data_IF_541682774764
#
_entry.id   IF_541682774764
#
_cell.length_a   1.000
_cell.length_b   1.000
_cell.length_c   1.000
_cell.angle_alpha   90.00
_cell.angle_beta   90.00
_cell.angle_gamma   90.00
#
_symmetry.space_group_name_H-M   'P 1'
#
loop_
_entity.id
_entity.type
_entity.pdbx_description
1 polymer ?
#
# COMPACT_ATOMS: atom_id res chain seq x y z
N UNK A 1 -27.26 -56.35 2.83
CA UNK A 1 -26.23 -56.51 3.75
C UNK A 1 -25.68 -55.15 3.21
N UNK A 2 -25.74 -54.02 3.15
CA UNK A 2 -25.60 -53.32 4.31
C UNK A 2 -24.09 -52.80 4.42
N UNK A 3 -23.55 -52.26 3.89
CA UNK A 3 -22.09 -51.47 4.02
C UNK A 3 -21.97 -49.73 4.90
N UNK A 4 -22.30 -49.82 5.86
CA UNK A 4 -21.90 -49.02 6.83
C UNK A 4 -20.93 -47.70 6.29
N UNK A 5 -21.19 -46.25 6.17
CA UNK A 5 -20.68 -45.35 5.79
C UNK A 5 -19.35 -45.08 7.50
N UNK A 6 -18.33 -44.74 7.11
CA UNK A 6 -17.44 -44.20 8.02
C UNK A 6 -17.30 -42.64 7.65
N UNK A 7 -18.03 -42.20 8.62
CA UNK A 7 -17.68 -40.60 8.87
C UNK A 7 -16.67 -40.33 9.39
N UNK A 8 -15.57 -39.40 8.74
CA UNK A 8 -14.78 -39.11 9.48
C UNK A 8 -14.73 -37.64 10.07
N UNK A 9 -13.83 -37.99 11.56
CA UNK A 9 -14.40 -36.90 12.55
C UNK A 9 -13.86 -35.73 11.95
N UNK A 10 -13.23 -35.61 10.46
CA UNK A 10 -12.07 -34.82 10.11
C UNK A 10 -12.70 -33.18 10.42
N UNK A 11 -13.98 -32.89 10.22
CA UNK A 11 -15.03 -31.81 10.22
C UNK A 11 -15.07 -30.74 11.55
N UNK A 12 -14.69 -31.81 12.48
CA UNK A 12 -15.09 -31.20 13.81
C UNK A 12 -13.83 -30.59 14.22
N UNK A 13 -13.39 -30.48 13.80
CA UNK A 13 -11.44 -29.70 14.62
C UNK A 13 -11.00 -28.53 13.81
N UNK A 14 -11.81 -28.43 12.80
CA UNK A 14 -12.07 -26.75 12.20
C UNK A 14 -12.83 -25.97 12.51
N UNK A 15 -13.86 -26.21 13.33
CA UNK A 15 -14.74 -25.54 14.22
C UNK A 15 -14.28 -25.06 15.78
N UNK A 16 -13.37 -25.26 15.94
CA UNK A 16 -13.06 -25.00 17.21
C UNK A 16 -11.67 -23.44 17.20
N UNK A 17 -11.83 -22.69 16.16
CA UNK A 17 -10.96 -21.38 16.04
C UNK A 17 -12.16 -20.38 15.16
N UNK A 18 -13.11 -20.30 15.17
CA UNK A 18 -14.19 -19.13 14.97
C UNK A 18 -13.59 -18.12 15.74
N UNK A 19 -12.41 -17.09 15.99
CA UNK A 19 -12.69 -16.42 16.37
C UNK A 19 -14.03 -15.05 16.39
N UNK A 20 -14.31 -14.75 17.31
CA UNK A 20 -15.91 -14.08 17.04
C UNK A 20 -15.20 -12.79 17.11
N UNK A 21 -14.34 -12.15 16.48
CA UNK A 21 -13.81 -10.82 15.91
C UNK A 21 -13.89 -10.40 14.52
N UNK A 22 -14.37 -9.41 13.72
CA UNK A 22 -13.59 -9.72 12.28
C UNK A 22 -12.47 -9.92 11.86
N UNK A 23 -12.35 -10.13 10.68
CA UNK A 23 -11.02 -10.19 10.50
C UNK A 23 -9.98 -9.13 10.34
N UNK A 24 -9.05 -9.06 10.50
CA UNK A 24 -8.34 -8.26 10.96
C UNK A 24 -7.36 -8.15 9.78
N UNK A 25 -7.31 -6.90 8.92
CA UNK A 25 -6.43 -6.64 7.93
C UNK A 25 -5.66 -5.00 8.15
N UNK A 26 -3.68 -5.48 7.66
CA UNK A 26 -2.68 -4.60 7.89
C UNK A 26 -2.58 -4.07 6.42
N UNK A 27 -2.23 -2.92 6.34
CA UNK A 27 -1.84 -2.32 5.53
C UNK A 27 -0.73 -1.14 5.68
N UNK A 28 0.66 -1.43 5.47
CA UNK A 28 1.90 -0.32 5.53
C UNK A 28 1.48 0.47 4.39
N UNK A 29 2.01 2.04 4.91
CA UNK A 29 2.03 2.90 3.45
C UNK A 29 3.50 3.96 3.88
N UNK A 30 4.24 3.59 2.81
CA UNK A 30 5.53 4.28 3.11
C UNK A 30 5.43 5.75 2.50
N UNK A 31 5.78 7.27 3.25
CA UNK A 31 5.97 7.66 2.89
C UNK A 31 7.23 8.53 2.54
N UNK A 32 7.26 8.06 1.00
CA UNK A 32 8.17 8.02 0.00
C UNK A 32 8.09 9.38 -0.89
N UNK A 33 7.57 10.64 -0.31
CA UNK A 33 7.27 11.23 -1.04
C UNK A 33 5.71 11.99 -1.61
N UNK A 34 5.53 12.80 -2.52
CA UNK A 34 4.44 13.00 -3.28
C UNK A 34 3.86 11.90 -3.88
N UNK A 35 2.59 11.38 -4.11
CA UNK A 35 1.95 10.21 -4.99
C UNK A 35 1.66 10.77 -6.02
N UNK A 36 1.84 10.00 -7.12
CA UNK A 36 1.29 10.32 -8.75
C UNK A 36 0.12 9.23 -8.70
N UNK A 37 -0.75 9.19 -9.80
CA UNK A 37 -1.84 8.72 -10.55
C UNK A 37 -1.69 7.50 -10.34
N UNK A 38 -0.10 6.79 -10.95
CA UNK A 38 0.10 5.39 -10.92
C UNK A 38 0.51 4.97 -9.62
N UNK A 39 0.93 5.62 -8.79
CA UNK A 39 0.40 5.40 -6.75
C UNK A 39 -1.47 4.85 -6.76
N UNK A 40 -2.11 6.12 -7.00
CA UNK A 40 -3.08 5.65 -7.02
C UNK A 40 -3.97 4.46 -7.60
N UNK A 41 -4.28 4.10 -8.43
CA UNK A 41 -4.82 3.23 -9.54
C UNK A 41 -3.84 2.52 -8.82
N UNK A 42 -2.26 2.11 -9.06
CA UNK A 42 -1.72 1.17 -8.47
C UNK A 42 -2.01 0.44 -7.34
N UNK A 43 -2.27 0.94 -6.71
CA UNK A 43 -2.20 0.63 -5.03
C UNK A 43 -3.15 1.22 -3.92
N UNK A 44 -3.46 2.61 -3.70
CA UNK A 44 -3.98 3.42 -2.95
C UNK A 44 -5.56 2.70 -3.00
N UNK A 45 -6.26 2.57 -4.35
CA UNK A 45 -7.39 2.59 -5.06
C UNK A 45 -7.76 1.61 -4.36
N UNK A 46 -7.17 0.04 -4.33
CA UNK A 46 -7.07 -1.15 -3.67
C UNK A 46 -7.08 -1.01 -2.36
N UNK A 47 -6.33 -0.85 -1.46
CA UNK A 47 -5.81 -0.12 -0.02
C UNK A 47 -7.26 0.37 0.25
N UNK A 48 -7.91 1.24 -0.30
CA UNK A 48 -8.97 2.00 0.09
C UNK A 48 -10.32 1.03 0.69
N UNK A 49 -10.48 0.40 -0.38
CA UNK A 49 -11.32 -1.24 -0.47
C UNK A 49 -11.43 -2.42 0.64
N UNK A 50 -10.12 -1.98 1.45
CA UNK A 50 -10.06 -2.59 2.81
C UNK A 50 -10.81 -2.43 3.59
N UNK A 51 -10.62 -1.24 3.76
CA UNK A 51 -11.90 -0.56 4.87
C UNK A 51 -13.37 -0.66 5.04
N UNK A 52 -13.50 -1.46 4.00
CA UNK A 52 -15.16 -2.18 4.19
C UNK A 52 -14.99 -3.75 4.15
N UNK A 53 -13.72 -4.34 4.37
CA UNK A 53 -13.88 -6.08 4.53
C UNK A 53 -13.80 -6.63 5.39
N UNK A 54 -13.32 -5.52 6.76
CA UNK A 54 -13.13 -6.07 7.97
C UNK A 54 -12.53 -5.21 8.56
N UNK A 55 -12.16 -5.21 9.83
CA UNK A 55 -10.89 -4.65 10.37
C UNK A 55 -9.84 -3.91 10.53
N UNK A 56 -9.58 -2.56 9.36
CA UNK A 56 -8.84 -2.34 8.15
C UNK A 56 -7.96 -1.82 9.43
N UNK A 57 -6.86 -1.98 9.56
CA UNK A 57 -5.42 -0.45 10.41
C UNK A 57 -4.42 -0.34 9.12
N UNK A 58 -4.10 0.80 8.85
CA UNK A 58 -3.81 1.42 7.97
C UNK A 58 -2.12 2.36 8.81
N UNK A 59 -1.20 2.01 8.55
CA UNK A 59 -0.38 2.88 9.42
C UNK A 59 0.95 3.62 8.19
N UNK A 60 1.42 4.85 8.47
CA UNK A 60 2.50 5.01 7.82
C UNK A 60 3.84 4.66 8.26
N UNK A 61 4.80 4.14 7.69
CA UNK A 61 5.89 3.33 8.15
C UNK A 61 7.12 4.55 7.83
N UNK A 62 6.61 5.35 8.98
CA UNK A 62 7.77 6.34 8.87
C UNK A 62 9.31 5.81 9.97
N UNK A 63 9.30 4.79 10.17
CA UNK A 63 10.55 4.04 10.93
C UNK A 63 11.18 3.34 9.86
N UNK A 64 10.49 2.55 8.95
CA UNK A 64 10.89 1.83 7.55
C UNK A 64 11.67 3.11 6.46
N UNK A 65 10.69 4.43 6.67
CA UNK A 65 11.51 5.63 5.91
C UNK A 65 12.89 6.09 6.57
N UNK A 66 13.15 5.24 7.53
CA UNK A 66 14.52 5.69 8.44
C UNK A 66 15.37 5.03 7.49
N UNK A 67 15.53 4.14 6.90
CA UNK A 67 16.54 3.59 5.99
C UNK A 67 17.28 3.74 4.75
N UNK A 68 16.13 4.97 4.25
CA UNK A 68 16.73 5.96 3.12
C UNK A 68 16.08 7.48 3.31
N UNK A 69 15.58 8.11 4.35
CA UNK A 69 15.55 9.51 4.32
C UNK A 69 16.41 10.01 5.57
N UNK A 70 16.94 10.76 5.67
CA UNK A 70 17.90 11.02 6.59
C UNK A 70 17.61 12.95 6.57
N UNK A 71 16.62 13.10 6.26
CA UNK A 71 16.52 14.49 6.29
C UNK A 71 14.85 14.47 7.35
N UNK A 72 15.13 15.13 8.76
CA UNK A 72 14.15 15.05 9.68
C UNK A 72 12.75 16.21 8.72
N UNK A 73 13.13 16.87 8.22
CA UNK A 73 11.84 17.82 7.88
C UNK A 73 11.51 17.20 6.87
N UNK A 74 11.93 16.52 5.84
CA UNK A 74 11.42 15.95 4.33
C UNK A 74 11.05 14.96 4.74
N UNK A 75 10.88 14.09 5.88
CA UNK A 75 10.47 13.18 6.56
C UNK A 75 8.94 13.73 7.27
N UNK A 76 8.97 14.61 7.54
CA UNK A 76 8.04 14.65 8.59
C UNK A 76 6.56 15.77 7.83
N UNK A 77 7.27 16.47 6.23
CA UNK A 77 6.33 16.56 5.21
C UNK A 77 6.13 15.03 4.43
N UNK A 78 6.52 14.18 4.24
CA UNK A 78 6.14 13.02 3.90
C UNK A 78 5.07 12.31 4.14
N UNK A 79 5.89 12.37 5.47
CA UNK A 79 4.35 11.76 6.78
C UNK A 79 2.82 12.47 6.42
N UNK A 80 3.29 13.85 6.93
CA UNK A 80 1.81 14.42 6.72
C UNK A 80 1.11 14.74 5.22
N UNK A 81 1.66 14.90 3.85
CA UNK A 81 1.63 14.52 2.87
C UNK A 81 0.54 13.64 2.79
N UNK A 82 1.05 12.35 2.82
CA UNK A 82 1.05 11.31 2.62
C UNK A 82 -0.68 10.67 3.85
N UNK A 83 -0.35 11.22 4.51
CA UNK A 83 -2.18 11.17 5.26
C UNK A 83 -2.70 12.03 4.96
N UNK A 84 -2.62 13.30 4.50
CA UNK A 84 -3.77 14.38 4.05
C UNK A 84 -4.25 12.98 2.56
N UNK A 85 -3.34 12.64 1.63
CA UNK A 85 -3.42 12.04 0.93
C UNK A 85 -5.01 11.44 0.44
N UNK A 86 -4.56 10.34 1.89
CA UNK A 86 -5.04 9.15 1.76
C UNK A 86 -6.28 9.10 2.51
N UNK A 87 -6.45 10.29 3.32
CA UNK A 87 -8.32 10.81 3.89
C UNK A 87 -8.64 11.59 2.70
N UNK A 88 -7.78 12.74 1.94
CA UNK A 88 -8.43 13.54 0.69
C UNK A 88 -9.08 12.42 0.05
N UNK A 89 -8.46 11.03 -0.76
CA UNK A 89 -8.46 9.94 -1.57
C UNK A 89 -9.80 8.97 -0.92
N UNK A 90 -10.34 9.45 0.37
CA UNK A 90 -11.53 8.18 0.43
C UNK A 90 -10.92 7.33 1.91
N UNK A 91 -9.93 7.67 2.55
CA UNK A 91 -9.61 6.55 3.74
C UNK A 91 -10.90 7.20 4.89
N UNK A 92 -11.44 6.64 5.04
CA UNK A 92 -12.51 6.80 6.45
C UNK A 92 -12.13 6.26 7.89
N UNK A 93 -11.68 7.30 8.60
CA UNK A 93 -11.12 6.85 9.92
C UNK A 93 -12.43 6.40 10.87
N UNK A 94 -13.37 6.62 10.44
CA UNK A 94 -14.71 6.26 11.33
C UNK A 94 -14.33 4.70 10.97
N UNK A 95 -14.61 4.35 9.46
CA UNK A 95 -14.06 2.94 9.58
C UNK A 95 -12.76 1.89 9.41
N UNK A 96 -12.54 2.54 9.66
CA UNK A 96 -10.87 1.99 9.61
C UNK A 96 -9.48 2.76 10.80
N UNK A 97 -8.66 2.24 11.23
CA UNK A 97 -7.87 2.71 12.04
C UNK A 97 -6.74 3.19 11.73
N UNK A 98 -6.52 4.36 11.63
CA UNK A 98 -5.01 4.89 10.71
C UNK A 98 -4.48 6.01 11.99
N UNK A 99 -3.16 5.62 11.33
CA UNK A 99 -2.01 5.86 12.51
C UNK A 99 -0.37 6.26 11.62
N UNK A 100 0.52 6.98 12.66
CA UNK A 100 2.13 6.68 12.23
C UNK A 100 2.77 5.45 13.09
N UNK A 101 3.17 4.91 12.18
CA UNK A 101 4.07 3.55 13.05
C UNK A 101 4.73 4.16 14.11
N UNK A 102 5.44 5.36 14.57
CA UNK A 102 6.08 5.99 15.07
C UNK A 102 5.30 6.31 16.59
N UNK A 103 4.17 6.03 16.52
CA UNK A 103 2.91 6.55 17.63
C UNK A 103 3.19 5.78 18.11
N UNK A 104 3.50 4.02 17.90
CA UNK A 104 3.50 3.00 18.46
C UNK A 104 4.49 2.14 18.98
N UNK A 105 4.68 2.65 19.77
CA UNK A 105 6.21 2.10 20.03
C UNK A 105 6.43 0.76 20.51
N UNK A 106 5.49 -0.11 21.09
CA UNK A 106 5.77 -1.02 21.55
C UNK A 106 5.93 -2.07 19.79
N UNK A 107 5.94 -1.69 18.93
CA UNK A 107 6.62 -2.21 18.31
C UNK A 107 7.84 -3.00 17.70
N UNK A 108 8.91 -1.27 18.67
CA UNK A 108 10.59 -1.40 18.51
C UNK A 108 10.46 -2.07 19.30
N UNK A 109 9.94 -2.78 20.20
CA UNK A 109 10.27 -3.83 21.57
C UNK A 109 10.28 -5.02 21.26
N UNK A 110 8.81 -5.34 20.38
CA UNK A 110 8.40 -6.80 19.68
C UNK A 110 9.28 -6.79 18.44
N UNK A 111 10.04 -5.77 17.76
CA UNK A 111 10.70 -6.12 16.50
C UNK A 111 12.52 -6.55 17.61
N UNK A 112 12.71 -6.23 18.84
CA UNK A 112 13.97 -6.75 19.64
C UNK A 112 13.56 -8.24 19.96
N UNK A 113 12.91 -8.05 20.43
CA UNK A 113 12.21 -9.70 20.85
C UNK A 113 12.20 -10.42 19.43
N UNK A 114 11.99 -10.53 18.54
CA UNK A 114 11.92 -10.87 17.56
C UNK A 114 13.29 -11.39 16.75
N UNK A 115 14.12 -9.98 16.88
CA UNK A 115 15.12 -10.34 16.50
C UNK A 115 15.91 -11.49 17.31
N UNK A 116 16.05 -11.71 18.19
CA UNK A 116 16.80 -12.67 19.45
C UNK A 116 16.39 -14.09 18.97
N UNK A 117 15.03 -14.53 17.88
CA UNK A 117 14.72 -15.60 17.45
C UNK A 117 15.01 -15.83 16.28
N UNK A 118 15.14 -14.93 15.19
CA UNK A 118 15.33 -14.53 13.76
C UNK A 118 17.14 -14.96 13.31
N UNK A 119 17.31 -16.05 12.82
CA UNK A 119 18.29 -16.48 12.07
C UNK A 119 19.18 -15.35 11.34
N UNK A 120 20.32 -15.19 11.39
CA UNK A 120 20.92 -14.04 10.25
C UNK A 120 20.81 -14.87 8.85
N UNK A 121 20.98 -15.83 8.54
CA UNK A 121 20.70 -16.53 7.30
C UNK A 121 19.34 -16.28 6.40
N UNK A 122 18.13 -16.31 8.00
CA UNK A 122 17.09 -15.99 7.00
C UNK A 122 16.71 -14.47 6.48
N UNK A 123 17.91 -13.67 7.16
CA UNK A 123 17.41 -12.22 6.58
C UNK A 123 18.77 -12.28 5.18
N UNK A 124 20.00 -12.68 5.45
CA UNK A 124 20.87 -12.76 3.96
C UNK A 124 20.19 -13.13 2.76
N UNK A 125 19.06 -14.02 2.99
CA UNK A 125 18.13 -14.25 1.65
C UNK A 125 17.10 -13.50 1.53
N UNK A 126 16.67 -12.42 2.27
CA UNK A 126 16.24 -11.98 1.31
C UNK A 126 16.33 -10.22 0.35
N UNK A 127 15.74 -11.00 -0.85
CA UNK A 127 15.84 -10.09 -1.72
C UNK A 127 15.84 -8.36 -1.67
N UNK A 128 15.14 -7.82 -1.11
CA UNK A 128 15.37 -6.44 -1.62
C UNK A 128 16.55 -5.84 -0.70
N UNK A 129 17.35 -6.42 0.49
CA UNK A 129 18.39 -6.07 1.26
C UNK A 129 19.50 -6.45 -0.14
N UNK A 130 19.42 -7.86 -1.09
CA UNK A 130 20.88 -7.78 -2.31
C UNK A 130 20.65 -6.84 -3.26
N UNK A 131 19.02 -6.42 -3.64
CA UNK A 131 19.08 -5.43 -4.94
C UNK A 131 19.27 -3.85 -4.28
N UNK A 132 19.41 -3.49 -2.99
CA UNK A 132 19.59 -2.36 -2.64
C UNK A 132 20.93 -2.07 -2.56
N UNK A 133 21.61 -3.37 -1.91
CA UNK A 133 22.87 -3.11 -2.04
C UNK A 133 23.94 -3.20 -3.39
N UNK A 134 22.92 -3.98 -4.53
CA UNK A 134 23.57 -4.14 -5.57
C UNK A 134 23.06 -2.83 -6.81
N UNK A 135 22.71 -1.82 -6.18
CA UNK A 135 22.13 -0.33 -6.71
C UNK A 135 22.74 0.33 -5.69
N UNK A 136 23.90 0.10 -4.79
CA UNK A 136 24.98 1.00 -4.39
C UNK A 136 24.64 1.83 -2.84
N UNK A 137 23.10 1.00 -2.10
CA UNK A 137 22.72 2.12 -1.14
C UNK A 137 23.70 1.30 -0.15
N UNK A 138 23.90 1.81 1.10
CA UNK A 138 24.99 1.57 2.27
C UNK A 138 23.98 0.82 2.87
N UNK A 139 25.13 -0.65 3.34
CA UNK A 139 24.35 -1.65 3.76
C UNK A 139 24.27 -1.67 5.48
N UNK A 140 23.41 -0.56 5.47
CA UNK A 140 23.06 0.02 7.09
C UNK A 140 22.40 -1.62 7.89
N UNK A 141 23.04 -1.63 9.03
CA UNK A 141 21.69 -2.56 10.30
C UNK A 141 20.26 -2.31 10.04
N UNK A 142 19.70 -1.25 10.02
CA UNK A 142 18.51 -0.99 9.83
C UNK A 142 17.64 -1.61 8.50
N UNK A 143 18.23 -1.62 7.07
CA UNK A 143 18.28 -2.45 5.90
C UNK A 143 18.55 -3.91 5.98
N UNK A 144 19.53 -4.17 6.81
CA UNK A 144 19.41 -5.31 7.22
C UNK A 144 18.50 -6.22 7.95
N UNK A 145 17.87 -5.18 9.07
CA UNK A 145 16.80 -5.89 9.66
C UNK A 145 15.65 -5.40 9.85
N UNK A 146 15.19 -4.60 8.72
CA UNK A 146 13.71 -3.78 8.61
C UNK A 146 12.94 -5.08 8.07
N UNK A 147 13.25 -6.19 7.91
CA UNK A 147 12.06 -7.81 7.58
C UNK A 147 11.60 -8.11 8.94
N UNK A 148 12.72 -8.00 9.55
CA UNK A 148 11.75 -8.43 10.90
C UNK A 148 11.16 -7.29 12.03
N UNK A 149 10.94 -5.69 11.60
CA UNK A 149 10.26 -4.20 11.97
C UNK A 149 9.01 -4.84 11.39
N UNK A 150 9.53 -5.35 10.16
CA UNK A 150 7.80 -5.00 9.58
C UNK A 150 7.38 -6.58 9.85
N UNK A 151 8.36 -7.58 10.35
CA UNK A 151 7.28 -8.89 11.05
C UNK A 151 6.64 -8.21 12.97
N UNK A 152 7.25 -7.69 13.17
CA UNK A 152 6.76 -6.77 14.58
C UNK A 152 5.18 -6.31 14.22
N UNK A 153 5.40 -5.02 13.04
CA UNK A 153 4.31 -4.40 12.68
C UNK A 153 3.15 -5.20 12.54
N UNK A 154 3.31 -6.16 11.73
CA UNK A 154 1.99 -7.45 11.31
C UNK A 154 1.48 -8.12 12.32
N UNK A 155 2.94 -8.69 13.54
CA UNK A 155 2.61 -9.83 14.65
C UNK A 155 1.49 -9.06 15.77
N UNK A 156 2.34 -7.85 16.02
CA UNK A 156 1.93 -6.96 17.27
C UNK A 156 0.23 -6.38 17.29
N UNK A 157 -0.56 -6.77 16.12
CA UNK A 157 -1.75 -6.30 15.82
C UNK A 157 -2.77 -7.43 15.65
N UNK A 158 -1.89 -8.84 16.00
CA UNK A 158 -2.52 -10.12 15.43
C UNK A 158 -3.49 -9.69 14.00
N UNK A 159 -2.31 -9.56 13.20
CA UNK A 159 -3.67 -9.62 11.68
C UNK A 159 -3.71 -10.40 10.92
N UNK A 160 -4.80 -10.97 10.69
CA UNK A 160 -5.13 -12.00 9.76
C UNK A 160 -4.25 -12.20 8.42
N UNK A 161 -4.84 -10.73 7.59
CA UNK A 161 -4.70 -11.05 6.20
C UNK A 161 -3.72 -9.78 5.98
N UNK A 162 -2.39 -9.90 5.42
CA UNK A 162 -1.39 -8.47 4.88
C UNK A 162 -1.78 -8.36 3.36
N UNK A 163 -2.54 -7.29 2.79
CA UNK A 163 -2.28 -7.31 1.10
C UNK A 163 -0.87 -6.65 1.14
N UNK A 164 -0.46 -7.68 0.02
CA UNK A 164 1.10 -7.16 -0.60
C UNK A 164 0.95 -7.24 -1.97
N UNK A 165 1.90 -6.38 -2.90
CA UNK A 165 2.30 -6.65 -3.80
C UNK A 165 3.29 -8.11 -4.29
N UNK A 166 3.63 -8.92 -5.02
CA UNK A 166 4.42 -9.92 -5.12
C UNK A 166 5.50 -9.49 -5.04
N UNK A 167 6.42 -9.00 -5.27
CA UNK A 167 7.82 -8.03 -4.37
C UNK A 167 7.67 -8.29 -2.88
N UNK A 168 6.77 -8.24 -2.29
CA UNK A 168 6.55 -8.27 -0.85
C UNK A 168 6.44 -9.46 0.32
N UNK A 169 6.17 -10.05 -0.86
CA UNK A 169 5.65 -11.98 -0.47
C UNK A 169 6.43 -12.99 0.77
N UNK A 170 7.67 -12.14 -0.07
CA UNK A 170 8.75 -12.96 1.05
C UNK A 170 8.84 -12.44 2.20
N UNK A 171 8.69 -10.76 2.62
CA UNK A 171 8.49 -10.58 3.95
C UNK A 171 7.46 -11.09 4.82
N UNK A 172 6.10 -11.56 4.10
CA UNK A 172 5.26 -12.15 5.27
C UNK A 172 5.30 -13.48 4.97
N UNK A 173 6.32 -14.24 4.11
CA UNK A 173 6.90 -15.10 4.64
C UNK A 173 7.59 -15.23 5.94
N UNK A 174 8.60 -14.33 6.01
CA UNK A 174 9.71 -14.07 6.79
C UNK A 174 8.61 -13.85 8.30
N UNK A 175 7.69 -13.21 8.12
CA UNK A 175 6.77 -12.80 9.45
C UNK A 175 6.47 -14.09 9.86
N UNK A 176 5.77 -14.98 9.00
CA UNK A 176 4.92 -16.61 9.70
C UNK A 176 5.92 -17.61 10.08
N UNK A 177 6.96 -17.16 9.18
CA UNK A 177 8.27 -18.56 10.10
C UNK A 177 9.02 -17.77 11.80
N UNK A 178 8.89 -16.37 11.45
CA UNK A 178 8.99 -15.87 13.08
C UNK A 178 7.64 -15.66 13.99
N UNK A 179 6.80 -16.02 13.79
CA UNK A 179 5.65 -16.21 14.26
C UNK A 179 5.83 -17.48 14.67
N UNK A 180 5.93 -18.66 13.93
CA UNK A 180 5.97 -20.14 13.98
C UNK A 180 6.89 -20.42 15.02
N UNK A 181 8.41 -19.53 15.02
CA UNK A 181 9.11 -20.29 15.85
C UNK A 181 9.35 -19.43 17.48
N UNK A 182 8.45 -18.26 17.41
CA UNK A 182 8.19 -17.48 18.61
C UNK A 182 6.70 -18.71 19.27
N UNK A 183 6.11 -19.46 18.79
CA UNK A 183 5.10 -20.01 19.06
C UNK A 183 6.17 -21.67 19.54
N UNK A 184 6.49 -22.41 18.66
CA UNK A 184 7.27 -23.41 18.90
C UNK A 184 8.23 -23.05 20.16
N UNK A 185 8.73 -21.77 20.32
CA UNK A 185 9.60 -21.49 21.18
C UNK A 185 9.19 -21.28 22.74
N UNK A 186 8.04 -20.27 22.85
CA UNK A 186 7.41 -19.71 23.84
C UNK A 186 5.92 -19.97 24.47
N UNK A 187 5.39 -20.80 23.50
CA UNK A 187 3.61 -21.14 23.62
C UNK A 187 2.99 -21.35 22.60
N UNK A 188 2.30 -22.40 21.78
CA UNK A 188 1.81 -22.46 21.24
C UNK A 188 0.19 -21.44 21.20
N UNK A 189 0.49 -20.61 19.85
CA UNK A 189 -1.13 -19.38 19.66
C UNK A 189 -0.18 -18.19 20.32
N UNK A 190 1.07 -18.10 21.06
CA UNK A 190 1.39 -16.87 21.22
C UNK A 190 0.82 -15.45 20.09
N UNK A 191 1.91 -15.71 19.09
CA UNK A 191 1.37 -15.13 18.25
C UNK A 191 0.93 -15.54 16.95
N UNK A 192 -0.37 -14.62 16.35
CA UNK A 192 -0.79 -15.26 15.50
C UNK A 192 -0.15 -15.13 13.63
N UNK A 193 -0.61 -16.61 13.02
CA UNK A 193 0.33 -16.71 11.71
C UNK A 193 -0.49 -15.97 10.96
N UNK A 194 0.05 -14.56 10.06
CA UNK A 194 -0.69 -14.17 9.17
C UNK A 194 -0.83 -14.86 7.72
N UNK A 195 -1.82 -14.13 7.00
CA UNK A 195 -1.74 -14.55 5.83
C UNK A 195 -2.04 -13.56 4.96
N UNK A 196 -0.66 -13.91 3.30
CA UNK A 196 -0.38 -12.98 2.26
C UNK A 196 -1.61 -13.16 1.80
N UNK A 197 -2.13 -11.83 1.26
CA UNK A 197 -3.00 -11.84 0.00
C UNK A 197 -2.16 -10.84 -0.96
N UNK A 198 -2.13 -12.05 -1.97
CA UNK A 198 -1.67 -11.13 -3.11
C UNK A 198 -2.12 -10.42 -3.93
N UNK A 199 -2.01 -9.08 -3.49
CA UNK A 199 -2.80 -8.05 -5.02
C UNK A 199 -2.74 -8.62 -6.70
N UNK A 200 -3.99 -8.79 -6.93
CA UNK A 200 -3.37 -9.31 -8.50
C UNK A 200 -2.64 -7.59 -9.34
N UNK A 201 -2.43 -7.70 -10.14
CA UNK A 201 -1.24 -6.79 -10.49
C UNK A 201 -2.21 -5.86 -11.49
N UNK A 202 -2.47 -4.99 -10.14
CA UNK A 202 -3.25 -3.55 -11.69
C UNK A 202 -2.32 -3.14 -12.70
N UNK A 203 -2.95 -2.99 -13.72
CA UNK A 203 -3.02 -2.74 -14.72
C UNK A 203 -2.27 -1.66 -14.74
N UNK A 204 -0.80 -2.06 -15.12
CA UNK A 204 0.66 -1.13 -15.32
C UNK A 204 0.44 0.40 -16.36
N UNK A 205 0.12 1.18 -14.61
CA UNK A 205 -0.30 3.04 -15.24
C UNK A 205 1.01 3.65 -15.85
N UNK A 206 0.74 3.64 -17.72
CA UNK A 206 1.82 4.25 -18.16
C UNK A 206 2.53 5.60 -17.91
N UNK A 207 3.73 6.29 -17.93
CA UNK A 207 4.22 7.49 -17.69
C UNK A 207 4.23 8.40 -19.05
N UNK A 208 4.48 9.24 -18.90
CA UNK A 208 4.43 10.92 -20.04
C UNK A 208 5.11 9.83 -21.42
N UNK A 209 5.99 8.62 -21.01
CA UNK A 209 7.12 8.57 -21.85
C UNK A 209 6.26 6.80 -22.78
N UNK A 210 5.08 6.51 -21.90
CA UNK A 210 4.60 5.30 -22.35
C UNK A 210 5.61 4.08 -21.37
N UNK A 211 6.61 4.43 -21.30
CA UNK A 211 6.75 2.91 -19.72
C UNK A 211 6.15 3.13 -18.45
N UNK A 212 6.42 2.16 -17.65
CA UNK A 212 5.39 2.10 -16.12
C UNK A 212 5.87 3.57 -15.67
N UNK A 213 4.62 4.40 -14.94
CA UNK A 213 4.88 5.28 -14.51
C UNK A 213 5.69 5.34 -13.21
N UNK A 214 7.08 6.11 -12.86
CA UNK A 214 7.85 5.86 -11.74
C UNK A 214 8.85 7.31 -11.63
N UNK A 215 8.76 7.57 -9.98
CA UNK A 215 9.71 9.20 -10.01
C UNK A 215 10.98 8.67 -10.82
N UNK A 216 11.77 7.48 -10.49
CA UNK A 216 12.48 6.81 -11.31
C UNK A 216 13.13 7.03 -13.25
N UNK A 217 11.91 7.44 -13.31
CA UNK A 217 11.61 7.95 -14.87
C UNK A 217 11.37 9.47 -15.10
N UNK A 218 11.11 9.90 -14.06
CA UNK A 218 10.69 11.59 -14.34
C UNK A 218 9.45 11.17 -15.06
N UNK A 219 8.71 10.41 -15.33
CA UNK A 219 7.31 10.31 -16.24
C UNK A 219 5.99 10.49 -15.59
N UNK A 220 6.49 11.19 -14.57
CA UNK A 220 5.13 10.61 -13.45
C UNK A 220 3.83 12.03 -13.83
N UNK A 221 2.69 11.89 -13.43
CA UNK A 221 1.91 13.09 -13.64
C UNK A 221 1.48 12.51 -11.68
N UNK A 222 1.44 13.84 -10.88
CA UNK A 222 0.93 13.71 -9.43
C UNK A 222 -0.13 13.78 -9.35
N UNK A 223 -0.90 13.43 -7.90
CA UNK A 223 -1.87 13.15 -7.84
C UNK A 223 -2.83 13.96 -7.67
N UNK A 224 -2.11 15.34 -6.90
CA UNK A 224 -2.96 16.46 -6.97
C UNK A 224 -1.98 17.77 -7.70
N UNK A 225 -1.94 17.71 -9.12
CA UNK A 225 -0.91 18.50 -9.30
C UNK A 225 -1.93 20.26 -9.96
N UNK A 226 -0.78 20.93 -9.77
CA UNK A 226 -1.82 22.52 -10.11
C UNK A 226 -2.17 22.31 -11.32
N UNK A 227 -3.75 23.05 -12.16
CA UNK A 227 -4.36 22.31 -13.26
C UNK A 227 -2.33 23.08 -14.33
N UNK A 228 -1.87 23.90 -14.52
CA UNK A 228 -1.09 24.24 -15.43
C UNK A 228 -0.04 23.69 -15.44
N UNK A 229 0.33 22.86 -14.46
CA UNK A 229 1.25 21.86 -14.71
C UNK A 229 0.88 20.46 -15.06
N UNK A 230 0.04 19.98 -15.10
CA UNK A 230 -1.11 18.99 -15.50
C UNK A 230 -1.05 19.11 -16.75
N UNK A 231 -1.90 20.07 -17.70
CA UNK A 231 -1.80 20.85 -18.31
C UNK A 231 -0.47 20.48 -19.53
N UNK A 232 0.71 20.96 -18.90
CA UNK A 232 1.79 20.80 -19.56
C UNK A 232 2.31 19.13 -19.72
N UNK A 233 2.15 18.57 -18.61
CA UNK A 233 2.36 17.19 -18.24
C UNK A 233 1.51 15.82 -19.57
N UNK A 234 0.61 16.64 -19.56
CA UNK A 234 -0.43 15.44 -20.72
C UNK A 234 -0.51 16.18 -21.84
N UNK A 235 -0.46 17.51 -22.36
CA UNK A 235 -0.10 17.74 -23.59
C UNK A 235 1.75 17.52 -24.04
N UNK A 236 2.50 17.14 -23.08
CA UNK A 236 3.66 16.31 -23.45
C UNK A 236 3.89 14.88 -23.61
N UNK A 237 2.66 14.46 -23.07
CA UNK A 237 2.57 12.63 -23.55
C UNK A 237 3.31 11.96 -24.92
N UNK A 238 4.33 11.16 -24.96
CA UNK A 238 4.73 11.10 -26.35
C UNK A 238 3.83 10.41 -26.98
N UNK A 239 3.56 10.37 -28.45
CA UNK A 239 2.79 9.94 -29.17
C UNK A 239 3.47 10.16 -30.53
N UNK A 240 3.30 8.29 -31.47
CA UNK A 240 3.35 8.54 -32.69
C UNK A 240 3.50 9.86 -33.68
N UNK A 241 3.78 9.47 -34.73
CA UNK A 241 3.53 10.29 -35.98
C UNK A 241 2.56 10.69 -37.14
N UNK A 242 1.50 9.36 -36.43
CA UNK A 242 0.40 9.71 -37.39
C UNK A 242 -0.57 10.55 -37.77
N UNK A 243 -0.95 10.83 -38.65
CA UNK A 243 -1.30 12.01 -39.54
C UNK A 243 -2.63 12.14 -38.77
N UNK A 244 -3.14 13.44 -38.76
CA UNK A 244 -4.85 14.15 -38.32
C UNK A 244 -6.43 12.91 -38.99
N UNK A 245 -5.82 12.92 -40.30
CA UNK A 245 -6.74 11.73 -40.95
C UNK A 245 -6.80 10.63 -41.01
N UNK A 246 -5.41 10.08 -40.44
CA UNK A 246 -5.48 8.66 -40.46
C UNK A 246 -5.91 8.18 -38.81
N UNK A 247 -6.50 6.64 -38.75
CA UNK A 247 -6.68 5.87 -37.82
C UNK A 247 -5.88 6.37 -36.83
N UNK A 248 -6.02 6.39 -35.21
CA UNK A 248 -4.83 5.92 -34.25
C UNK A 248 -4.80 4.93 -33.82
N UNK A 249 -3.57 3.94 -33.43
CA UNK A 249 -3.17 3.22 -32.58
C UNK A 249 -3.65 2.66 -31.21
N UNK A 250 -4.84 1.73 -30.99
CA UNK A 250 -5.01 1.46 -29.93
C UNK A 250 -4.05 0.94 -29.09
N UNK A 251 -3.65 -0.08 -29.33
CA UNK A 251 -2.20 -1.01 -28.71
C UNK A 251 -1.26 0.07 -28.52
N UNK A 252 -0.70 -0.36 -27.01
CA UNK A 252 0.31 0.75 -26.76
C UNK A 252 -0.27 2.32 -26.52
N UNK A 253 -1.51 2.74 -26.97
CA UNK A 253 -1.47 4.41 -26.38
C UNK A 253 -1.95 4.33 -25.15
N UNK A 254 -0.73 5.21 -24.68
CA UNK A 254 -0.29 5.49 -23.32
C UNK A 254 -1.87 6.74 -23.41
N UNK A 255 -2.50 7.72 -24.11
CA UNK A 255 -3.28 9.00 -24.38
C UNK A 255 -4.78 7.22 -23.15
N UNK A 256 -5.00 6.51 -24.81
CA UNK A 256 -6.15 5.68 -24.37
C UNK A 256 -6.25 5.16 -22.39
N UNK A 257 -4.68 4.47 -22.30
CA UNK A 257 -4.78 3.53 -21.25
C UNK A 257 -4.71 4.77 -19.95
N UNK A 258 -4.62 5.90 -20.21
CA UNK A 258 -4.54 6.78 -19.02
C UNK A 258 -6.11 7.41 -18.99
N UNK A 259 -6.43 7.43 -19.85
CA UNK A 259 -8.04 7.85 -20.08
C UNK A 259 -9.21 6.70 -19.48
N UNK A 260 -9.07 5.43 -20.01
CA UNK A 260 -9.59 4.41 -19.20
C UNK A 260 -10.04 4.23 -17.72
N UNK A 261 -8.40 5.06 -17.04
CA UNK A 261 -8.64 5.48 -15.43
C UNK A 261 -9.58 6.32 -14.96
N UNK A 262 -9.93 7.11 -15.79
CA UNK A 262 -10.31 8.16 -15.06
C UNK A 262 -11.94 8.35 -16.06
N UNK A 263 -12.47 8.31 -17.15
CA UNK A 263 -13.48 8.43 -17.91
C UNK A 263 -14.56 7.18 -17.47
N UNK A 264 -15.95 7.24 -17.88
CA UNK A 264 -16.42 6.69 -17.76
C UNK A 264 -16.77 5.48 -19.06
N UNK A 265 -16.94 3.71 -18.55
CA UNK A 265 -17.05 3.07 -19.69
C UNK A 265 -17.48 3.76 -21.14
N UNK A 266 -18.60 4.48 -21.33
CA UNK A 266 -19.30 5.25 -22.50
C UNK A 266 -18.54 6.04 -22.80
N UNK A 267 -17.55 7.03 -22.62
CA UNK A 267 -16.94 7.87 -22.74
C UNK A 267 -15.51 7.23 -23.17
N UNK A 268 -14.88 6.39 -22.86
CA UNK A 268 -14.03 5.76 -23.16
C UNK A 268 -14.25 4.90 -24.72
N UNK A 269 -15.66 4.48 -24.36
CA UNK A 269 -15.65 3.65 -26.22
C UNK A 269 -15.97 4.60 -27.33
N UNK A 270 -16.40 5.40 -27.12
CA UNK A 270 -16.85 6.46 -27.73
C UNK A 270 -14.88 7.26 -27.85
N UNK A 271 -14.02 7.43 -27.19
CA UNK A 271 -12.65 8.44 -27.71
C UNK A 271 -11.71 7.21 -28.50
N UNK A 272 -12.19 5.12 -28.44
CA UNK A 272 -11.82 4.48 -28.92
C UNK A 272 -11.89 4.62 -30.39
N UNK A 273 -13.46 4.39 -30.66
CA UNK A 273 -13.90 4.80 -31.88
C UNK A 273 -13.54 6.01 -32.67
N UNK A 274 -13.35 6.99 -31.90
CA UNK A 274 -12.66 8.16 -32.83
C UNK A 274 -10.98 8.36 -33.34
N UNK A 275 -10.41 7.06 -31.89
CA UNK A 275 -8.74 6.82 -32.07
C UNK A 275 -8.95 5.79 -33.69
N UNK A 276 -9.81 5.19 -34.36
CA UNK A 276 -10.40 4.17 -35.31
C UNK A 276 -10.72 4.66 -36.56
N UNK A 277 -11.31 6.06 -36.24
CA UNK A 277 -11.99 6.87 -37.38
C UNK A 277 -11.19 7.53 -38.48
N UNK A 278 -10.31 7.95 -37.25
CA UNK A 278 -9.66 9.39 -37.63
C UNK A 278 -10.05 10.03 -37.77
N UNK A 279 -9.53 11.90 -38.26
CA UNK A 279 -9.99 12.90 -38.40
C UNK A 279 -9.51 13.87 -37.12
N UNK A 280 -9.00 13.00 -36.38
CA UNK A 280 -9.02 13.90 -35.00
C UNK A 280 -7.41 14.08 -34.81
N UNK A 281 -6.89 14.38 -34.33
CA UNK A 281 -5.08 15.38 -33.81
C UNK A 281 -4.90 14.63 -32.29
N UNK A 282 -3.91 14.35 -32.47
CA UNK A 282 -3.68 13.72 -30.45
C UNK A 282 -3.47 15.06 -29.80
N UNK A 283 -3.61 16.03 -30.22
CA UNK A 283 -3.87 17.42 -29.34
C UNK A 283 -5.27 17.55 -28.54
N UNK A 284 -6.39 17.10 -29.87
CA UNK A 284 -7.88 16.92 -29.09
C UNK A 284 -7.91 15.83 -28.04
N UNK A 285 -7.44 14.19 -28.38
CA UNK A 285 -7.87 13.30 -27.36
C UNK A 285 -6.50 13.79 -25.81
N UNK A 286 -5.62 14.59 -26.08
CA UNK A 286 -4.61 14.83 -24.80
C UNK A 286 -5.73 16.07 -23.94
N UNK A 287 -6.77 17.06 -24.52
CA UNK A 287 -7.41 17.92 -24.30
C UNK A 287 -8.43 17.15 -23.33
N UNK A 288 -8.69 15.89 -23.84
CA UNK A 288 -10.22 14.96 -23.45
C UNK A 288 -9.77 14.63 -22.17
N UNK A 289 -8.23 13.86 -22.09
CA UNK A 289 -7.80 13.38 -20.92
C UNK A 289 -7.32 14.22 -20.05
N UNK A 290 -6.95 15.44 -20.65
CA UNK A 290 -6.62 16.65 -19.12
C UNK A 290 -8.16 17.12 -18.45
N UNK A 291 -9.21 17.06 -19.57
CA UNK A 291 -10.44 17.64 -18.55
C UNK A 291 -10.57 16.25 -17.65
N UNK A 292 -10.95 15.50 -18.46
CA UNK A 292 -11.13 13.99 -17.45
C UNK A 292 -10.54 13.60 -16.48
N UNK A 293 -8.96 13.74 -15.89
CA UNK A 293 -8.51 13.80 -15.15
C UNK A 293 -8.87 14.80 -14.31
N UNK A 294 -8.75 15.84 -14.48
CA UNK A 294 -9.03 17.42 -13.83
C UNK A 294 -10.65 16.94 -13.05
N UNK A 295 -11.45 16.37 -13.99
CA UNK A 295 -12.88 15.89 -12.71
C UNK A 295 -12.80 15.11 -12.03
N UNK A 296 -12.23 13.76 -12.67
CA UNK A 296 -11.99 12.44 -11.78
C UNK A 296 -11.75 12.99 -10.37
N UNK A 297 -10.26 13.56 -10.45
CA UNK A 297 -9.55 14.13 -8.96
C UNK A 297 -10.22 15.36 -8.13
N UNK A 298 -11.22 16.07 -8.47
CA UNK A 298 -12.13 16.97 -8.30
C UNK A 298 -12.72 17.35 -6.86
N UNK A 299 -13.19 16.00 -6.79
CA UNK A 299 -13.83 15.58 -4.96
C UNK A 299 -12.79 15.42 -4.14
N UNK A 300 -12.01 15.17 -4.85
CA UNK A 300 -10.34 14.39 -4.05
C UNK A 300 -9.68 16.22 -3.93
N UNK A 301 -9.67 17.03 -4.50
CA UNK A 301 -8.65 17.93 -4.45
C UNK A 301 -9.31 18.82 -3.31
N UNK A 302 -10.64 19.06 -3.52
CA UNK A 302 -11.50 20.24 -2.72
C UNK A 302 -11.14 19.19 -1.20
N UNK A 303 -11.65 17.90 -1.28
CA UNK A 303 -10.83 17.51 0.51
C UNK A 303 -10.06 17.90 0.84
N UNK A 304 -8.75 17.49 -0.03
CA UNK A 304 -7.26 17.61 0.32
C UNK A 304 -7.02 19.12 0.43
N UNK A 305 -7.62 20.04 0.21
CA UNK A 305 -7.17 22.06 -0.22
C UNK A 305 -8.02 21.71 1.93
N UNK A 306 -9.31 21.09 2.21
CA UNK A 306 -10.17 21.13 3.57
C UNK A 306 -9.05 20.59 4.62
N UNK A 307 -8.70 19.57 4.25
CA UNK A 307 -8.02 19.15 5.07
C UNK A 307 -6.43 19.71 5.69
N UNK A 308 -5.86 20.21 4.64
CA UNK A 308 -4.55 21.06 4.41
C UNK A 308 -4.99 22.81 5.30
N UNK A 309 -6.18 23.16 5.26
CA UNK A 309 -6.97 24.22 5.77
C UNK A 309 -7.35 23.51 7.71
N UNK A 310 -7.64 22.81 7.75
CA UNK A 310 -7.69 22.05 9.12
C UNK A 310 -6.49 21.08 9.42
N UNK A 311 -5.51 21.92 9.47
CA UNK A 311 -4.23 20.69 9.95
C UNK A 311 -4.22 19.93 11.44
N UNK A 312 -5.06 20.29 12.24
CA UNK A 312 -5.36 20.10 13.38
C UNK A 312 -6.78 18.77 13.32
N UNK A 313 -7.39 18.52 12.53
CA UNK A 313 -8.04 17.65 12.34
C UNK A 313 -7.68 16.30 12.31
N UNK A 314 -6.41 16.64 11.12
CA UNK A 314 -5.51 15.22 10.56
C UNK A 314 -4.58 14.64 11.91
N UNK A 315 -4.60 15.90 12.23
CA UNK A 315 -3.39 15.46 14.11
C UNK A 315 -4.35 14.69 14.71
N UNK A 316 -5.67 14.82 15.09
CA UNK A 316 -6.89 14.19 15.92
C UNK A 316 -6.56 12.58 15.13
N UNK A 317 -6.94 12.87 14.06
CA UNK A 317 -7.35 11.48 13.12
C UNK A 317 -6.15 10.26 13.24
N UNK A 318 -4.80 11.05 13.49
CA UNK A 318 -3.74 10.02 13.53
C UNK A 318 -3.56 9.87 15.26
N UNK A 319 -3.92 10.88 16.31
CA UNK A 319 -3.61 10.38 17.35
C UNK A 319 -4.19 9.56 18.23
N UNK A 320 -5.46 9.44 17.44
CA UNK A 320 -7.08 8.62 17.73
C UNK A 320 -6.96 6.71 17.09
N UNK A 321 -6.34 7.22 16.03
CA UNK A 321 -5.69 5.73 15.38
C UNK A 321 -4.80 5.31 16.18
N UNK A 322 -3.33 5.94 16.92
CA UNK A 322 -2.62 5.42 17.70
C UNK A 322 -3.05 5.47 18.83
N UNK A 323 -4.22 5.36 19.32
CA UNK A 323 -4.46 5.12 20.85
C UNK A 323 -5.61 3.85 20.67
N UNK A 324 -5.85 3.75 19.67
CA UNK A 324 -6.69 2.57 19.05
C UNK A 324 -5.72 1.18 18.84
N UNK A 325 -4.66 1.62 17.92
CA UNK A 325 -3.75 0.98 18.08
C UNK A 325 -3.36 0.12 19.02
N UNK A 326 -2.63 0.92 19.37
CA UNK A 326 -1.76 0.74 20.95
C UNK A 326 -2.74 0.32 22.31
N UNK A 327 -4.17 0.18 22.00
CA UNK A 327 -4.75 -1.31 23.00
C UNK A 327 -4.58 -2.50 22.61
N UNK A 328 -4.04 -2.21 21.27
CA UNK A 328 -3.95 -3.77 20.40
C UNK A 328 -2.55 -4.31 21.09
N UNK A 329 -1.76 -3.46 20.28
CA UNK A 329 -0.15 -3.78 20.75
C UNK A 329 0.15 -4.02 22.17
N UNK A 330 -0.18 -3.02 23.24
CA UNK A 330 0.20 -3.54 24.34
C UNK A 330 -0.16 -4.94 24.77
N UNK A 331 -1.39 -5.34 24.23
CA UNK A 331 -2.21 -6.32 25.00
C UNK A 331 -1.76 -7.57 24.43
N UNK A 332 -0.99 -7.51 23.13
CA UNK A 332 -0.07 -8.39 22.09
C UNK A 332 1.10 -8.67 22.71
N UNK A 333 1.66 -7.19 23.17
CA UNK A 333 3.07 -7.39 23.77
C UNK A 333 3.31 -8.05 25.53
N UNK A 334 2.44 -7.19 25.87
CA UNK A 334 2.14 -8.04 27.30
C UNK A 334 2.41 -9.58 27.69
N UNK A 335 1.38 -10.12 26.35
CA UNK A 335 1.36 -11.59 26.16
C UNK A 335 2.49 -12.45 25.69
N UNK A 336 3.34 -11.15 24.88
CA UNK A 336 4.95 -11.84 24.41
C UNK A 336 5.78 -11.62 25.61
N UNK A 337 5.82 -10.68 26.47
CA UNK A 337 7.00 -10.16 27.19
C UNK A 337 6.60 -11.48 28.87
N UNK A 338 5.22 -11.39 28.91
CA UNK A 338 5.28 -12.46 30.04
C UNK A 338 5.57 -14.22 29.61
N UNK A 339 5.13 -14.42 28.12
CA UNK A 339 5.63 -15.63 27.95
C UNK A 339 7.58 -15.84 27.68
N UNK A 340 8.35 -14.59 27.49
CA UNK A 340 9.56 -14.29 27.25
C UNK A 340 9.92 -14.36 28.84
N UNK A 341 9.12 -14.72 29.82
CA UNK A 341 10.12 -13.40 30.88
C UNK A 341 10.32 -12.48 31.17
N UNK A 342 9.84 -11.23 30.40
CA UNK A 342 10.01 -10.36 30.96
C UNK A 342 8.85 -8.97 31.23
N UNK A 343 8.09 -10.24 32.28
CA UNK A 343 6.76 -9.46 32.44
C UNK A 343 6.64 -9.18 33.86
#
# INVERSE_FOLDING_TARGET
MTATGLDRPFDLLLARFITTRPMRILSGLQPSGRLHIGNFFGMMEAALKLQHEGEAYYFIADYHSLTSIHDAKVLRENVRELAIDFLACGLDPEKCVFFRQSDVPEVTELAWILSTVTPMGLLERCHSYKDKVAHGISASHGLFAYPVLMAADILIYDSDVVPVGRDQKQHVEVTRDLAIKMNEAFGEGLLRIPAPRIREETATVPGLDGQKMSKSYNNTIQLFEEEKALKKKIMGIKTDSTAVEDPKPIEGSSILALYKLVASEADYDVMVADHQRGGIGYGDFKKRLLQATWDYFAPMRARRDALIADSAYVDRVLAEGAAKARTIARATLTRVRDAVGLG
#
